data_IF_735136569279
#
_entry.id   IF_735136569279
#
_cell.length_a   1.000
_cell.length_b   1.000
_cell.length_c   1.000
_cell.angle_alpha   90.00
_cell.angle_beta   90.00
_cell.angle_gamma   90.00
#
_symmetry.space_group_name_H-M   'P 1'
#
loop_
_entity.id
_entity.type
_entity.pdbx_description
1 polymer ?
#
# COMPACT_ATOMS: atom_id res chain seq x y z
N UNK A 1 -15.22 11.64 -9.59
CA UNK A 1 -14.97 10.35 -8.74
C UNK A 1 -16.43 9.46 -9.05
N UNK A 2 -16.41 8.28 -9.82
CA UNK A 2 -17.83 7.86 -9.73
C UNK A 2 -17.80 6.24 -9.15
N UNK A 3 -18.47 5.54 -8.32
CA UNK A 3 -18.79 4.61 -8.08
C UNK A 3 -19.23 3.83 -8.76
N UNK A 4 -18.92 2.51 -9.53
CA UNK A 4 -19.13 1.47 -10.33
C UNK A 4 -19.67 0.42 -10.19
N UNK A 5 -19.18 -0.30 -8.92
CA UNK A 5 -19.43 -1.30 -8.68
C UNK A 5 -19.08 -1.61 -6.85
N UNK A 6 -20.13 -2.32 -5.80
CA UNK A 6 -19.60 -2.45 -4.57
C UNK A 6 -19.76 -3.88 -3.85
N UNK A 7 -18.37 -4.29 -3.76
CA UNK A 7 -17.95 -5.86 -3.16
C UNK A 7 -17.98 -5.70 -1.96
N UNK A 8 -18.83 -6.92 -1.01
CA UNK A 8 -18.15 -6.94 0.42
C UNK A 8 -17.44 -8.31 0.19
N UNK A 9 -15.59 -8.24 0.51
CA UNK A 9 -15.04 -9.17 0.72
C UNK A 9 -15.14 -9.63 1.96
N UNK A 10 -15.30 -10.93 2.19
CA UNK A 10 -15.59 -11.63 3.91
C UNK A 10 -14.13 -12.27 4.23
N UNK A 11 -13.40 -12.34 3.52
CA UNK A 11 -11.93 -13.05 3.67
C UNK A 11 -11.65 -12.11 4.71
N UNK A 12 -11.78 -10.66 4.46
CA UNK A 12 -11.15 -9.37 5.32
C UNK A 12 -12.11 -8.64 5.78
N UNK A 13 -13.22 -8.58 5.93
CA UNK A 13 -14.45 -7.83 6.30
C UNK A 13 -14.21 -6.87 5.97
N UNK A 14 -14.52 -6.47 4.70
CA UNK A 14 -13.99 -4.92 4.27
C UNK A 14 -14.65 -5.10 2.65
N UNK A 15 -15.25 -4.03 2.83
CA UNK A 15 -15.91 -3.39 1.73
C UNK A 15 -15.26 -2.49 0.18
N UNK A 16 -14.99 -3.54 -0.68
CA UNK A 16 -14.48 -3.37 -1.86
C UNK A 16 -15.28 -2.37 -2.90
N UNK A 17 -14.70 -1.04 -3.40
CA UNK A 17 -15.13 -0.30 -4.48
C UNK A 17 -14.38 -0.20 -5.64
N UNK A 18 -14.90 -0.43 -6.70
CA UNK A 18 -14.36 -0.17 -7.79
C UNK A 18 -15.23 0.98 -8.69
N UNK A 19 -14.17 2.26 -8.62
CA UNK A 19 -14.56 3.45 -9.19
C UNK A 19 -13.56 4.45 -10.29
N UNK A 20 -14.23 4.72 -11.03
CA UNK A 20 -14.05 5.63 -12.18
C UNK A 20 -13.45 6.96 -11.61
N UNK A 21 -12.25 7.30 -11.99
CA UNK A 21 -12.06 8.40 -12.08
C UNK A 21 -11.26 9.24 -12.85
N UNK A 22 -10.77 10.23 -13.38
CA UNK A 22 -9.79 11.31 -13.64
C UNK A 22 -8.39 11.20 -13.42
N UNK A 23 -7.65 11.53 -14.59
CA UNK A 23 -5.91 11.80 -14.47
C UNK A 23 -5.73 12.82 -13.25
N UNK A 24 -6.49 13.44 -13.14
CA UNK A 24 -6.37 14.85 -12.69
C UNK A 24 -6.92 14.74 -11.09
N UNK A 25 -8.05 14.16 -11.20
CA UNK A 25 -8.56 13.40 -10.10
C UNK A 25 -7.52 12.90 -8.94
N UNK A 26 -7.33 11.63 -9.56
CA UNK A 26 -6.48 10.54 -8.58
C UNK A 26 -4.88 11.41 -8.68
N UNK A 27 -4.31 12.33 -9.28
CA UNK A 27 -3.06 12.96 -8.89
C UNK A 27 -3.26 13.85 -7.87
N UNK A 28 -4.47 14.33 -7.87
CA UNK A 28 -5.25 14.55 -6.64
C UNK A 28 -4.87 14.50 -5.37
N UNK A 29 -5.36 13.25 -5.38
CA UNK A 29 -5.99 12.27 -4.47
C UNK A 29 -4.32 11.48 -3.72
N UNK A 30 -3.06 11.13 -4.66
CA UNK A 30 -2.23 11.06 -4.96
C UNK A 30 -0.85 11.67 -4.17
N UNK A 31 -1.38 12.85 -4.39
CA UNK A 31 -0.39 13.77 -3.31
C UNK A 31 -0.15 13.68 -1.74
N UNK A 32 -1.22 13.43 -1.37
CA UNK A 32 -1.58 12.88 0.36
C UNK A 32 -0.94 11.81 0.44
N UNK A 33 -1.41 10.90 -0.78
CA UNK A 33 -1.02 9.38 -0.20
C UNK A 33 0.31 9.00 -0.09
N UNK A 34 1.17 9.56 -0.77
CA UNK A 34 2.75 9.44 -0.93
C UNK A 34 3.80 10.10 0.36
N UNK A 35 2.99 10.82 0.87
CA UNK A 35 3.67 11.63 2.45
C UNK A 35 3.36 10.82 2.96
N UNK A 36 2.72 9.49 3.63
CA UNK A 36 2.40 8.77 4.80
C UNK A 36 2.53 6.92 4.66
N UNK A 37 3.55 6.89 3.86
CA UNK A 37 3.81 5.38 3.50
C UNK A 37 4.98 4.90 4.50
N UNK A 38 4.31 4.32 5.49
CA UNK A 38 4.81 3.33 6.64
C UNK A 38 5.45 2.06 6.20
N UNK A 39 4.49 2.11 5.36
CA UNK A 39 4.72 0.34 5.20
C UNK A 39 5.10 -0.45 3.51
N UNK A 40 5.53 1.36 2.73
CA UNK A 40 5.54 0.58 1.26
C UNK A 40 7.56 0.97 1.62
N UNK A 41 8.02 0.08 0.19
CA UNK A 41 8.98 0.61 -0.15
C UNK A 41 10.01 1.87 -0.73
N UNK A 42 10.58 2.41 -0.59
CA UNK A 42 11.24 3.89 -1.34
C UNK A 42 11.02 3.17 -2.62
N UNK A 43 11.36 4.39 -3.72
CA UNK A 43 10.83 4.38 -4.89
C UNK A 43 11.87 3.02 -5.81
N UNK A 44 11.88 2.01 -6.45
CA UNK A 44 12.43 1.45 -7.17
C UNK A 44 13.31 1.86 -8.02
N UNK A 45 14.39 2.46 -8.06
CA UNK A 45 14.86 2.99 -8.94
C UNK A 45 15.53 2.01 -10.08
N UNK A 46 14.51 2.17 -11.30
CA UNK A 46 13.95 1.08 -12.72
C UNK A 46 14.17 1.63 -13.67
N UNK A 47 14.77 0.71 -14.33
CA UNK A 47 15.42 1.53 -16.04
C UNK A 47 14.56 2.41 -16.59
N UNK A 48 15.18 3.95 -16.78
CA UNK A 48 14.32 4.74 -17.63
C UNK A 48 13.40 4.58 -18.67
N UNK A 49 13.87 3.26 -19.02
CA UNK A 49 12.74 2.85 -20.86
C UNK A 49 11.26 2.03 -20.51
N UNK A 50 11.06 1.68 -19.46
CA UNK A 50 9.84 0.82 -19.02
C UNK A 50 8.95 1.52 -18.40
N UNK A 51 9.76 2.87 -17.90
CA UNK A 51 8.05 4.13 -17.44
C UNK A 51 8.21 5.44 -18.60
N UNK A 52 9.39 5.49 -19.21
CA UNK A 52 8.93 6.07 -20.62
C UNK A 52 7.75 5.62 -20.89
N UNK A 53 8.02 4.37 -21.47
CA UNK A 53 6.81 3.74 -22.25
C UNK A 53 5.66 3.82 -21.61
N UNK A 54 5.35 3.51 -20.36
CA UNK A 54 3.94 3.46 -19.54
C UNK A 54 3.48 5.09 -19.73
N UNK A 55 4.92 5.74 -19.26
CA UNK A 55 3.82 7.62 -19.17
C UNK A 55 3.22 7.74 -20.85
N UNK A 56 4.50 7.01 -22.40
CA UNK A 56 4.13 7.59 -23.54
C UNK A 56 2.24 6.96 -23.47
N UNK A 57 2.01 6.15 -22.75
CA UNK A 57 1.06 4.81 -23.12
C UNK A 57 -0.29 5.65 -22.72
N UNK A 58 -0.13 6.30 -21.40
CA UNK A 58 -0.80 7.34 -20.53
C UNK A 58 -1.03 8.18 -21.32
N UNK A 59 -0.48 9.05 -22.09
CA UNK A 59 -0.35 10.11 -23.08
C UNK A 59 -1.28 9.49 -24.57
N UNK A 60 -1.32 8.03 -24.98
CA UNK A 60 -2.19 7.89 -26.41
C UNK A 60 -3.21 7.33 -25.95
N UNK A 61 -3.59 6.97 -24.14
CA UNK A 61 -5.16 6.55 -23.97
C UNK A 61 -4.97 5.39 -23.17
N UNK A 62 -4.01 4.93 -22.92
CA UNK A 62 -3.81 3.23 -22.85
C UNK A 62 -4.59 3.37 -21.25
N UNK A 63 -5.73 2.03 -21.33
CA UNK A 63 -5.84 1.88 -19.95
C UNK A 63 -5.16 1.21 -19.26
N UNK A 64 -5.24 1.35 -17.89
CA UNK A 64 -3.81 0.84 -17.35
C UNK A 64 -4.91 0.24 -16.15
N UNK A 65 -4.26 -1.27 -15.31
CA UNK A 65 -4.89 -1.89 -14.44
C UNK A 65 -5.33 -1.03 -13.36
N UNK A 66 -6.31 -1.32 -12.87
CA UNK A 66 -6.56 -0.38 -11.82
C UNK A 66 -5.56 -0.37 -10.23
N UNK A 67 -5.58 0.84 -9.70
CA UNK A 67 -4.78 0.93 -9.01
C UNK A 67 -5.35 0.61 -7.76
N UNK A 68 -5.44 -0.10 -6.73
CA UNK A 68 -5.18 -0.68 -5.39
C UNK A 68 -4.98 -0.01 -4.37
N UNK A 69 -5.97 0.72 -3.59
CA UNK A 69 -5.77 1.39 -2.64
C UNK A 69 -6.74 0.69 -0.91
N UNK A 70 -6.35 1.34 0.01
CA UNK A 70 -7.04 0.68 1.44
C UNK A 70 -7.14 1.90 2.61
N UNK A 71 -8.34 2.11 2.58
CA UNK A 71 -8.30 2.65 3.86
C UNK A 71 -8.85 2.06 5.33
N UNK A 72 -8.03 2.60 6.47
CA UNK A 72 -8.27 1.39 7.71
C UNK A 72 -9.63 2.02 8.44
N UNK A 73 -9.96 1.20 9.13
CA UNK A 73 -10.85 1.15 9.94
C UNK A 73 -11.85 1.95 10.89
N UNK A 74 -10.56 3.52 10.67
CA UNK A 74 -11.20 4.65 11.64
C UNK A 74 -12.72 5.15 10.56
N UNK A 75 -12.88 5.36 9.24
CA UNK A 75 -13.54 5.44 8.16
C UNK A 75 -14.65 3.79 8.27
N UNK A 76 -15.59 4.21 9.32
CA UNK A 76 -17.09 3.38 9.49
C UNK A 76 -17.82 3.12 8.01
N UNK A 77 -17.87 2.23 6.92
CA UNK A 77 -18.64 2.44 6.02
C UNK A 77 -19.41 1.46 6.66
N UNK A 78 -20.67 2.10 6.80
CA UNK A 78 -22.23 1.38 6.81
C UNK A 78 -22.26 0.69 5.54
N UNK A 79 -22.89 -0.33 5.49
CA UNK A 79 -23.44 -1.12 4.16
C UNK A 79 -24.73 -0.53 3.34
N UNK A 80 -25.04 0.48 4.13
CA UNK A 80 -26.14 1.11 3.08
C UNK A 80 -25.86 2.70 2.79
N UNK A 81 -24.80 2.64 3.13
CA UNK A 81 -24.15 3.96 2.65
C UNK A 81 -24.28 4.35 1.36
N UNK A 82 -25.12 6.16 0.59
CA UNK A 82 -24.96 6.31 -0.60
C UNK A 82 -23.64 6.44 -1.30
N UNK A 83 -23.72 6.35 -3.24
CA UNK A 83 -22.27 6.49 -3.38
C UNK A 83 -21.52 7.98 -3.22
N UNK A 84 -22.35 9.16 -2.73
CA UNK A 84 -21.43 10.02 -2.50
C UNK A 84 -21.48 10.41 -1.14
N UNK A 85 -21.82 9.62 -0.50
CA UNK A 85 -21.17 9.62 1.00
C UNK A 85 -20.12 8.76 1.53
N UNK A 86 -19.84 7.36 0.70
CA UNK A 86 -18.88 6.41 0.37
C UNK A 86 -17.43 7.90 -0.27
N UNK A 87 -17.83 8.15 -1.30
CA UNK A 87 -16.99 9.10 -2.24
C UNK A 87 -16.46 10.36 -0.73
N UNK A 88 -17.27 11.30 -0.07
CA UNK A 88 -16.94 12.03 0.59
C UNK A 88 -16.16 11.11 1.82
N UNK A 89 -16.35 10.00 2.54
CA UNK A 89 -15.63 9.35 3.14
C UNK A 89 -14.25 9.09 2.61
N UNK A 90 -13.73 8.77 1.08
CA UNK A 90 -12.41 8.82 1.07
C UNK A 90 -11.69 10.16 0.87
N UNK A 91 -12.33 10.75 0.60
CA UNK A 91 -12.18 12.31 0.22
C UNK A 91 -11.74 12.54 1.64
N UNK A 92 -12.48 12.36 2.59
CA UNK A 92 -12.58 13.42 3.54
C UNK A 92 -11.39 12.50 4.85
N UNK A 93 -10.67 11.19 4.63
CA UNK A 93 -9.59 10.41 5.05
C UNK A 93 -8.26 10.52 3.99
N UNK A 94 -8.19 10.92 3.39
CA UNK A 94 -7.36 10.77 1.89
C UNK A 94 -6.23 10.66 2.22
N UNK A 95 -5.83 11.27 3.30
CA UNK A 95 -4.34 11.50 3.90
C UNK A 95 -4.30 10.18 5.00
N UNK A 96 -4.99 9.22 4.86
CA UNK A 96 -5.15 7.79 5.76
C UNK A 96 -4.85 6.51 4.50
N UNK A 97 -5.40 6.59 3.41
CA UNK A 97 -5.25 5.89 2.24
C UNK A 97 -4.06 5.44 1.79
N UNK A 98 -3.65 4.12 1.85
CA UNK A 98 -2.74 3.56 1.38
C UNK A 98 -2.64 2.70 0.26
N UNK A 99 -1.55 2.82 -1.03
CA UNK A 99 -0.95 2.08 -1.98
C UNK A 99 -1.16 0.89 -1.76
N UNK A 100 -1.95 -0.40 -2.04
CA UNK A 100 -1.62 -1.59 -1.84
C UNK A 100 -1.08 -2.14 -3.41
N UNK A 101 -1.16 -2.13 -4.46
CA UNK A 101 -0.44 -2.16 -5.78
C UNK A 101 -0.84 -0.95 -6.10
N UNK A 102 0.49 -0.88 -7.74
CA UNK A 102 0.13 0.51 -8.12
C UNK A 102 1.05 1.82 -8.01
N UNK A 103 2.06 1.51 -7.15
CA UNK A 103 2.87 2.35 -6.27
C UNK A 103 3.82 3.27 -7.91
N UNK A 104 4.33 2.41 -8.76
CA UNK A 104 4.73 2.74 -9.90
C UNK A 104 3.89 3.13 -10.77
N UNK A 105 2.57 2.67 -10.82
CA UNK A 105 1.85 3.77 -12.12
C UNK A 105 1.37 5.19 -11.37
N UNK A 106 1.25 4.83 -10.11
CA UNK A 106 1.26 5.96 -9.52
C UNK A 106 2.56 7.24 -9.20
N UNK A 107 3.38 6.98 -9.23
CA UNK A 107 4.63 7.98 -9.83
C UNK A 107 4.68 7.92 -11.41
N UNK A 108 4.43 6.97 -12.01
CA UNK A 108 4.40 7.75 -13.50
C UNK A 108 3.16 8.70 -13.46
N UNK A 109 2.32 8.50 -13.32
CA UNK A 109 1.10 9.77 -13.60
C UNK A 109 1.53 10.90 -12.88
N UNK A 110 2.00 11.15 -11.67
CA UNK A 110 2.68 11.97 -10.99
C UNK A 110 3.57 12.76 -11.99
N UNK A 111 4.62 11.53 -12.38
CA UNK A 111 5.98 12.28 -13.01
C UNK A 111 5.40 12.79 -14.82
N UNK A 112 3.88 12.14 -15.20
CA UNK A 112 3.09 12.70 -16.40
C UNK A 112 2.66 14.04 -16.25
N UNK A 113 1.83 14.12 -15.31
CA UNK A 113 1.11 15.55 -14.72
C UNK A 113 1.67 16.82 -14.82
N UNK A 114 3.43 16.51 -14.06
CA UNK A 114 4.89 17.85 -13.50
C UNK A 114 5.09 18.23 -14.92
N UNK A 115 4.99 16.66 -15.76
CA UNK A 115 6.30 17.05 -17.17
C UNK A 115 5.04 17.87 -17.93
N UNK A 116 3.36 17.84 -18.56
CA UNK A 116 2.59 19.14 -18.70
C UNK A 116 2.59 19.90 -17.95
N UNK A 117 2.35 19.98 -16.64
CA UNK A 117 2.32 21.38 -16.35
C UNK A 117 3.84 22.07 -16.64
N UNK A 118 4.74 21.99 -16.47
CA UNK A 118 6.11 22.49 -16.91
C UNK A 118 6.41 22.43 -18.20
N UNK A 119 6.19 22.06 -19.14
CA UNK A 119 5.91 22.54 -20.64
C UNK A 119 4.80 23.09 -21.48
N UNK A 120 3.54 23.99 -20.25
CA UNK A 120 2.89 23.89 -21.21
C UNK A 120 1.73 23.80 -22.05
N UNK A 121 1.87 21.74 -21.82
CA UNK A 121 1.54 21.03 -22.82
C UNK A 121 -0.03 21.12 -23.76
N UNK A 122 0.07 21.64 -24.87
CA UNK A 122 -1.24 21.54 -25.47
C UNK A 122 -2.75 20.99 -25.51
N UNK A 123 -2.31 19.64 -25.24
CA UNK A 123 -2.65 18.68 -25.36
C UNK A 123 -2.76 18.27 -23.21
N UNK A 124 -2.64 19.26 -22.43
CA UNK A 124 -2.75 18.77 -21.08
C UNK A 124 -3.95 18.94 -20.63
N UNK A 125 -5.37 19.73 -21.03
CA UNK A 125 -6.40 19.38 -20.23
C UNK A 125 -7.19 18.09 -21.31
N UNK A 126 -6.95 17.90 -22.53
CA UNK A 126 -7.29 16.47 -22.43
C UNK A 126 -6.92 15.12 -22.10
N UNK A 127 -5.50 15.38 -21.61
CA UNK A 127 -4.73 14.30 -20.88
C UNK A 127 -5.71 14.04 -19.24
N UNK A 128 -5.53 15.14 -18.91
CA UNK A 128 -6.32 15.53 -17.43
C UNK A 128 -6.98 14.62 -17.54
N UNK A 129 -8.28 14.51 -18.34
CA UNK A 129 -9.40 13.96 -18.34
C UNK A 129 -9.56 12.99 -18.64
N UNK A 130 -8.36 12.27 -18.77
CA UNK A 130 -8.50 10.75 -18.72
C UNK A 130 -9.02 9.78 -18.04
N UNK A 131 -9.59 8.78 -18.14
CA UNK A 131 -10.52 8.26 -17.22
C UNK A 131 -9.27 6.90 -16.87
N UNK A 132 -9.50 6.80 -15.58
CA UNK A 132 -8.25 5.81 -15.00
C UNK A 132 -9.82 5.15 -13.92
N UNK A 133 -9.57 3.50 -13.35
CA UNK A 133 -9.81 2.72 -12.57
C UNK A 133 -8.80 2.69 -11.03
N UNK A 134 -9.90 3.11 -10.20
CA UNK A 134 -9.19 2.58 -8.71
C UNK A 134 -10.12 2.03 -8.51
N UNK A 135 -9.74 0.89 -7.44
CA UNK A 135 -10.28 -0.03 -6.28
C UNK A 135 -9.91 0.10 -4.77
N UNK A 136 -10.43 0.57 -4.13
CA UNK A 136 -10.66 0.94 -2.31
C UNK A 136 -11.22 -0.05 -1.66
N UNK A 137 -10.71 -0.36 -0.81
CA UNK A 137 -10.69 -1.29 0.30
C UNK A 137 -10.98 -0.03 1.56
N UNK A 138 -12.13 -0.24 1.64
CA UNK A 138 -13.25 0.27 2.87
C UNK A 138 -13.26 -0.37 4.17
N UNK A 139 -12.78 0.51 5.10
CA UNK A 139 -12.66 -0.38 6.91
C UNK A 139 -12.10 -1.32 6.80
N UNK A 140 -10.95 -1.57 5.69
CA UNK A 140 -9.97 -2.57 6.10
C UNK A 140 -8.78 -2.51 7.12
N UNK A 141 -9.17 -3.75 7.87
CA UNK A 141 -7.49 -3.85 9.55
C UNK A 141 -6.63 -4.18 8.63
N UNK A 142 -5.45 -3.59 9.62
CA UNK A 142 -4.44 -3.54 9.46
C UNK A 142 -3.65 -5.24 8.75
N UNK A 143 -4.23 -6.17 9.26
CA UNK A 143 -3.96 -7.51 8.85
C UNK A 143 -4.28 -7.84 7.44
N UNK A 144 -5.59 -7.68 7.43
CA UNK A 144 -6.05 -7.25 5.80
C UNK A 144 -5.74 -6.44 5.09
N UNK A 145 -4.96 -5.46 4.94
CA UNK A 145 -3.97 -4.85 4.57
C UNK A 145 -2.95 -5.32 4.00
N UNK A 146 -2.60 -5.83 5.14
CA UNK A 146 -1.08 -7.05 4.86
C UNK A 146 -1.17 -8.25 4.35
N UNK A 147 -2.46 -8.92 4.23
CA UNK A 147 -3.15 -9.90 3.41
C UNK A 147 -3.47 -9.87 1.84
N UNK A 148 -3.82 -8.09 2.03
CA UNK A 148 -4.01 -7.86 0.61
C UNK A 148 -2.58 -7.66 -0.42
N UNK A 149 -2.22 -6.82 0.71
CA UNK A 149 -0.34 -6.88 0.00
C UNK A 149 0.10 -8.02 -0.25
N UNK A 150 -0.01 -9.26 0.42
CA UNK A 150 0.63 -10.52 -0.34
C UNK A 150 0.04 -11.35 -1.12
N UNK A 151 -1.17 -11.10 -1.39
CA UNK A 151 -1.90 -11.38 -2.14
C UNK A 151 -1.95 -10.79 -3.52
N UNK A 152 -1.75 -9.50 -3.66
CA UNK A 152 -2.28 -8.44 -4.70
C UNK A 152 -0.74 -9.01 -5.79
N UNK A 153 0.56 -8.89 -4.96
CA UNK A 153 1.91 -9.05 -5.48
C UNK A 153 2.17 -10.63 -5.59
N UNK A 154 1.32 -11.24 -5.53
CA UNK A 154 1.60 -13.03 -5.82
C UNK A 154 1.83 -12.88 -7.55
N UNK A 155 2.92 -12.84 -8.64
CA UNK A 155 3.54 -12.84 -10.00
C UNK A 155 4.76 -11.36 -9.84
N UNK A 156 4.54 -10.72 -9.26
CA UNK A 156 5.84 -9.17 -9.46
C UNK A 156 6.91 -9.50 -8.64
N UNK A 157 7.93 -9.37 -8.66
CA UNK A 157 9.44 -9.47 -8.02
C UNK A 157 8.91 -9.41 -5.92
N UNK A 158 8.83 -10.71 -5.76
CA UNK A 158 8.27 -11.09 -4.39
C UNK A 158 8.52 -9.83 -2.95
N UNK A 159 8.11 -9.15 -2.54
CA UNK A 159 8.19 -8.52 -1.03
C UNK A 159 8.92 -9.97 -0.50
N UNK A 160 10.22 -9.13 0.30
CA UNK A 160 10.87 -10.32 0.99
C UNK A 160 10.40 -10.28 2.03
N UNK A 161 10.68 -11.74 2.57
CA UNK A 161 9.77 -11.96 3.92
C UNK A 161 10.66 -11.36 4.92
N UNK A 162 11.81 -10.90 5.26
CA UNK A 162 11.97 -9.45 6.31
C UNK A 162 10.96 -8.24 6.01
N UNK A 163 10.89 -7.69 4.97
CA UNK A 163 9.91 -6.53 5.11
C UNK A 163 8.61 -7.59 5.49
N UNK A 164 7.79 -8.59 5.43
CA UNK A 164 6.69 -9.09 5.68
C UNK A 164 6.53 -9.40 7.14
N UNK A 165 7.73 -9.52 7.81
CA UNK A 165 7.86 -9.95 9.39
C UNK A 165 8.18 -8.04 9.96
N UNK A 166 8.71 -7.56 9.58
CA UNK A 166 8.54 -6.16 9.95
C UNK A 166 7.02 -5.30 9.86
N UNK A 167 6.21 -5.54 9.03
CA UNK A 167 5.04 -4.95 8.63
C UNK A 167 4.01 -5.91 9.90
N UNK A 168 3.97 -6.43 10.21
CA UNK A 168 3.20 -7.90 10.69
C UNK A 168 3.67 -7.24 12.61
N UNK A 169 4.95 -7.00 12.83
CA UNK A 169 5.28 -6.32 14.27
C UNK A 169 5.34 -5.59 14.67
N UNK A 170 4.49 -4.46 13.55
CA UNK A 170 5.30 -2.56 13.42
C UNK A 170 4.91 -2.44 14.43
N UNK A 171 3.30 -2.94 15.21
CA UNK A 171 2.82 -2.43 16.36
C UNK A 171 3.75 -2.78 17.65
N UNK A 172 4.59 -3.59 17.13
CA UNK A 172 5.22 -4.46 18.81
C UNK A 172 7.00 -3.07 18.48
N UNK A 173 6.44 -1.98 17.46
CA UNK A 173 7.62 -0.94 17.66
C UNK A 173 7.78 -0.03 18.43
N UNK A 174 6.48 0.61 17.83
CA UNK A 174 5.63 1.87 18.14
C UNK A 174 5.66 2.71 19.39
N UNK A 175 5.61 1.54 20.69
CA UNK A 175 5.91 1.73 22.54
C UNK A 175 7.73 1.93 22.02
N UNK A 176 8.31 1.55 21.29
CA UNK A 176 9.63 1.47 21.70
C UNK A 176 10.06 0.45 22.44
N UNK A 177 11.23 -0.10 22.76
CA UNK A 177 11.69 -0.82 23.81
C UNK A 177 12.66 -0.03 24.66
N UNK A 178 12.47 0.29 25.47
CA UNK A 178 13.52 1.34 26.57
C UNK A 178 14.27 2.21 25.43
N UNK A 179 15.97 2.05 26.41
CA UNK A 179 17.19 2.28 25.69
C UNK A 179 17.47 1.80 24.07
N UNK A 180 16.92 0.80 23.48
CA UNK A 180 16.89 -0.16 22.16
C UNK A 180 16.43 0.45 21.46
N UNK A 181 17.23 1.09 20.11
CA UNK A 181 16.64 1.74 18.97
C UNK A 181 16.80 -0.31 18.05
N UNK A 182 15.35 0.11 17.36
CA UNK A 182 15.04 -1.20 16.14
C UNK A 182 15.70 -0.23 15.08
N UNK A 183 16.41 -0.75 13.75
CA UNK A 183 16.51 -0.54 13.27
C UNK A 183 15.47 -0.98 11.96
N UNK A 184 14.95 -0.61 11.31
CA UNK A 184 13.67 -1.25 10.32
C UNK A 184 14.35 -2.03 8.86
N UNK A 185 14.30 -2.65 7.80
CA UNK A 185 14.63 -2.14 6.55
C UNK A 185 14.68 -1.42 5.53
N UNK A 186 13.52 -0.82 5.83
CA UNK A 186 12.91 0.58 5.10
C UNK A 186 14.23 1.90 5.09
N UNK A 187 14.92 1.22 6.67
CA UNK A 187 15.60 2.68 6.98
C UNK A 187 16.71 2.84 6.16
N UNK A 188 17.32 1.42 5.48
CA UNK A 188 18.98 1.35 5.08
C UNK A 188 19.99 1.78 6.32
N UNK A 189 20.08 1.25 7.28
CA UNK A 189 20.72 1.95 7.95
C UNK A 189 21.11 0.47 8.79
N UNK A 190 22.52 0.22 9.13
CA UNK A 190 23.26 -0.61 10.02
C UNK A 190 23.34 -0.37 11.56
N UNK A 191 22.85 -1.05 12.52
CA UNK A 191 23.60 -1.04 13.63
C UNK A 191 25.46 -0.57 13.90
N UNK A 192 25.53 0.38 14.72
CA UNK A 192 26.48 1.02 14.76
C UNK A 192 26.90 1.11 16.14
N UNK A 193 26.03 1.06 17.67
CA UNK A 193 26.17 1.03 18.65
C UNK A 193 25.28 -0.48 19.07
N UNK A 194 26.10 -0.32 20.49
CA UNK A 194 25.34 -1.29 21.27
C UNK A 194 23.88 -1.64 21.47
N UNK A 195 23.21 -0.65 21.53
CA UNK A 195 21.81 -0.38 21.96
C UNK A 195 20.96 -0.26 20.73
N UNK A 196 21.45 -0.81 18.99
CA UNK A 196 21.18 -0.73 18.37
C UNK A 196 21.11 -1.98 17.53
N UNK A 197 19.90 -2.55 17.16
CA UNK A 197 19.82 -3.82 16.39
C UNK A 197 18.93 -3.86 15.21
N UNK A 198 19.21 -4.77 14.69
CA UNK A 198 18.40 -5.19 13.33
C UNK A 198 16.48 -5.48 13.86
N UNK A 199 15.51 -5.13 13.99
CA UNK A 199 14.28 -5.33 14.11
C UNK A 199 14.03 -6.74 13.91
N UNK A 200 14.07 -7.00 12.66
CA UNK A 200 14.38 -8.64 11.87
C UNK A 200 14.80 -9.63 12.98
N UNK A 201 16.75 -9.09 13.47
CA UNK A 201 16.66 -10.07 14.41
C UNK A 201 16.68 -10.59 15.46
N UNK A 202 16.04 -9.85 15.99
CA UNK A 202 14.81 -9.64 17.15
C UNK A 202 13.60 -10.26 17.04
N UNK A 203 12.45 -9.86 16.01
CA UNK A 203 11.75 -10.87 15.74
C UNK A 203 12.00 -12.46 15.83
N UNK A 204 13.00 -12.67 14.90
CA UNK A 204 13.34 -13.94 14.31
C UNK A 204 13.70 -14.64 15.06
N UNK A 205 14.48 -13.87 16.45
CA UNK A 205 15.09 -14.88 17.87
C UNK A 205 13.85 -14.76 19.04
N UNK A 206 12.76 -14.05 18.68
CA UNK A 206 11.84 -14.13 19.60
C UNK A 206 10.94 -15.37 19.32
N UNK A 207 10.43 -15.37 18.23
CA UNK A 207 9.97 -16.70 17.61
C UNK A 207 10.48 -17.72 17.31
N UNK A 208 11.49 -17.76 17.16
CA UNK A 208 12.48 -19.17 17.51
C UNK A 208 12.33 -19.83 18.87
N UNK A 209 12.14 -18.47 19.86
CA UNK A 209 12.41 -19.06 21.61
C UNK A 209 10.91 -19.36 21.75
N UNK A 210 9.76 -18.80 20.97
CA UNK A 210 8.56 -18.82 21.56
C UNK A 210 7.95 -20.59 20.85
N UNK A 211 8.29 -21.12 19.61
CA UNK A 211 8.15 -21.82 18.76
C UNK A 211 8.85 -23.22 19.22
N UNK A 212 10.57 -22.79 20.38
CA UNK A 212 11.34 -23.71 20.19
C UNK A 212 12.29 -23.87 18.73
N UNK A 213 11.81 -23.87 17.95
CA UNK A 213 12.47 -24.24 16.71
C UNK A 213 13.44 -23.31 16.22
N UNK A 214 14.53 -23.54 15.72
CA UNK A 214 15.93 -22.63 15.12
C UNK A 214 15.76 -22.52 13.76
N UNK A 215 14.51 -22.18 12.72
CA UNK A 215 14.28 -22.49 11.91
C UNK A 215 13.50 -21.27 11.68
N UNK A 216 14.58 -20.42 10.32
CA UNK A 216 13.49 -18.66 10.08
C UNK A 216 12.10 -19.13 9.73
N UNK A 217 11.41 -18.30 10.08
CA UNK A 217 9.87 -18.04 9.66
C UNK A 217 9.90 -17.64 7.66
N UNK A 218 9.26 -18.75 7.31
CA UNK A 218 9.13 -19.05 6.18
C UNK A 218 8.19 -18.32 6.00
N UNK A 219 7.73 -17.67 4.38
CA UNK A 219 6.73 -17.31 3.94
C UNK A 219 5.19 -18.00 4.37
N UNK A 220 5.77 -19.30 4.06
CA UNK A 220 4.29 -20.71 4.04
C UNK A 220 4.06 -20.03 5.65
N UNK A 221 4.66 -20.04 6.84
CA UNK A 221 4.44 -19.82 7.98
C UNK A 221 3.93 -18.66 8.11
N UNK A 222 4.40 -17.39 7.51
CA UNK A 222 3.76 -16.46 7.64
C UNK A 222 2.01 -16.03 7.33
N UNK A 223 1.93 -16.72 6.27
CA UNK A 223 0.67 -17.09 5.79
C UNK A 223 -0.40 -17.86 7.02
N UNK A 224 0.15 -19.14 6.92
CA UNK A 224 -0.59 -19.80 7.94
C UNK A 224 -0.54 -19.51 9.50
N UNK A 225 -0.30 -18.43 9.86
CA UNK A 225 0.06 -17.62 11.35
C UNK A 225 -1.35 -17.40 11.49
N UNK A 226 -2.11 -17.06 10.38
CA UNK A 226 -3.53 -16.73 10.31
C UNK A 226 -4.39 -18.08 11.78
N UNK A 227 -3.75 -18.91 11.35
CA UNK A 227 -3.96 -20.19 12.59
C UNK A 227 -3.77 -19.58 13.89
N UNK A 228 -2.99 -19.26 13.76
CA UNK A 228 -2.31 -18.77 15.43
C UNK A 228 -3.18 -17.28 16.24
N UNK A 229 -3.42 -16.02 15.01
CA UNK A 229 -4.04 -15.60 15.49
C UNK A 229 -5.81 -15.86 16.18
N UNK A 230 -6.37 -17.28 15.36
CA UNK A 230 -7.50 -17.61 15.89
C UNK A 230 -7.18 -17.87 17.37
N UNK A 231 -6.23 -18.11 18.37
CA UNK A 231 -6.18 -18.30 19.33
C UNK A 231 -6.46 -17.18 20.15
N UNK A 232 -6.20 -16.01 20.08
CA UNK A 232 -5.82 -14.42 20.77
C UNK A 232 -7.30 -13.64 20.53
N UNK A 233 -8.02 -14.06 19.60
CA UNK A 233 -9.62 -13.39 19.74
C UNK A 233 -10.72 -14.34 20.75
#
# INVERSE_FOLDING_TARGET
MEIKDKIFDNRINSLNLLIETTIEEYYTLSKDILDNNEFQRRRVKSSSSVYSLLKTDLRQGCVIPPIVLALSMEAEAGKDQSDDDLVNTILGHKEKLIILDGLQRTYTIRDLVNELESKDDPEKNTILKRKLRIEIYLGINKLGILYRMLTLNTGQTPMSSRHQIEIIYSDYIKDGIDDIKLIKETDGDTPNNESEYKFRDIIEGFTSYIERDYLTIDRTDILDNELILTFFL
#
